data_IF_041462863585
#
_entry.id   IF_041462863585
#
_cell.length_a   1.000
_cell.length_b   1.000
_cell.length_c   1.000
_cell.angle_alpha   90.00
_cell.angle_beta   90.00
_cell.angle_gamma   90.00
#
_symmetry.space_group_name_H-M   'P 1'
#
loop_
_entity.id
_entity.type
_entity.pdbx_description
1 polymer ?
#
# COMPACT_ATOMS: atom_id res chain seq x y z
N UNK A 1 -7.59 -8.99 2.98
CA UNK A 1 -8.22 -9.88 4.03
C UNK A 1 -9.55 -9.75 4.46
N UNK A 2 -10.06 -8.39 3.94
CA UNK A 2 -11.35 -8.14 4.73
C UNK A 2 -12.85 -8.82 3.65
N UNK A 3 -12.11 -8.59 2.73
CA UNK A 3 -13.09 -9.30 1.50
C UNK A 3 -12.82 -10.74 1.65
N UNK A 4 -12.11 -11.69 2.11
CA UNK A 4 -11.57 -12.70 2.38
C UNK A 4 -12.36 -13.21 3.46
N UNK A 5 -12.38 -12.29 4.60
CA UNK A 5 -12.60 -12.71 5.68
C UNK A 5 -14.84 -12.75 5.26
N UNK A 6 -15.57 -12.01 4.30
CA UNK A 6 -16.68 -12.33 3.77
C UNK A 6 -16.97 -13.11 3.00
N UNK A 7 -16.23 -14.09 3.05
CA UNK A 7 -16.16 -15.29 1.67
C UNK A 7 -15.57 -15.04 0.37
N UNK A 8 -15.03 -14.10 -0.30
CA UNK A 8 -14.88 -13.89 -1.61
C UNK A 8 -13.51 -14.29 -1.41
N UNK A 9 -13.41 -15.20 -2.85
CA UNK A 9 -12.18 -15.71 -3.58
C UNK A 9 -10.89 -14.55 -3.85
N UNK A 10 -9.74 -14.01 -3.15
CA UNK A 10 -9.29 -12.89 -4.02
C UNK A 10 -8.23 -12.97 -4.25
N UNK A 11 -7.57 -12.78 -5.62
CA UNK A 11 -6.16 -12.59 -6.12
C UNK A 11 -5.67 -11.49 -5.25
N UNK A 12 -4.76 -11.17 -5.17
CA UNK A 12 -3.89 -10.48 -5.18
C UNK A 12 -2.83 -10.35 -5.85
N UNK A 13 -3.05 -8.81 -6.92
CA UNK A 13 -2.06 -8.89 -7.74
C UNK A 13 -1.07 -7.50 -8.17
N UNK A 14 -0.02 -7.68 -8.69
CA UNK A 14 0.75 -5.54 -8.45
C UNK A 14 1.25 -6.19 -9.82
N UNK A 15 1.42 -4.46 -10.42
CA UNK A 15 2.23 -4.46 -11.39
C UNK A 15 2.74 -3.75 -11.30
N UNK A 16 4.31 -4.34 -11.35
CA UNK A 16 5.48 -3.48 -11.46
C UNK A 16 6.21 -2.78 -13.13
N UNK A 17 6.64 -1.79 -12.96
CA UNK A 17 6.79 -0.69 -13.73
C UNK A 17 8.37 -0.55 -13.89
N UNK A 18 8.66 -1.60 -15.08
CA UNK A 18 10.23 -2.26 -15.01
C UNK A 18 11.04 -1.76 -16.03
N UNK A 19 10.09 -0.91 -16.74
CA UNK A 19 10.19 -0.52 -18.04
C UNK A 19 10.53 0.90 -18.43
N UNK A 20 10.97 1.56 -19.62
CA UNK A 20 10.95 2.83 -19.93
C UNK A 20 12.21 3.66 -19.52
N UNK A 21 11.99 5.31 -20.36
CA UNK A 21 13.40 5.96 -20.27
C UNK A 21 13.42 6.55 -18.84
N UNK A 22 12.72 6.21 -17.46
CA UNK A 22 13.12 6.27 -16.23
C UNK A 22 14.13 5.75 -15.77
N UNK A 23 13.89 4.33 -16.22
CA UNK A 23 14.76 2.96 -15.66
C UNK A 23 15.99 3.10 -16.64
N UNK A 24 15.56 3.15 -17.76
CA UNK A 24 17.25 4.24 -18.73
C UNK A 24 17.95 5.22 -18.36
N UNK A 25 17.17 6.05 -17.66
CA UNK A 25 18.17 7.24 -16.77
C UNK A 25 18.73 6.87 -15.73
N UNK A 26 18.03 5.72 -14.74
CA UNK A 26 19.18 5.04 -14.08
C UNK A 26 20.30 4.75 -14.06
N UNK A 27 20.05 3.30 -15.17
CA UNK A 27 20.95 3.02 -15.94
C UNK A 27 22.15 3.38 -16.50
N UNK A 28 22.11 4.79 -17.33
CA UNK A 28 23.14 5.38 -17.93
C UNK A 28 23.69 5.87 -17.11
N UNK A 29 23.19 6.47 -15.90
CA UNK A 29 24.20 7.10 -14.63
C UNK A 29 25.10 5.91 -14.03
N UNK A 30 24.23 4.87 -13.34
CA UNK A 30 24.79 3.77 -13.74
C UNK A 30 26.11 3.49 -14.05
N UNK A 31 26.20 3.32 -15.31
CA UNK A 31 27.20 3.02 -15.97
C UNK A 31 27.94 3.69 -16.04
N UNK A 32 27.75 5.17 -16.11
CA UNK A 32 29.18 6.49 -16.07
C UNK A 32 29.38 6.57 -14.67
N UNK A 33 28.98 6.85 -13.65
CA UNK A 33 29.36 7.33 -12.09
C UNK A 33 29.22 6.13 -11.36
N UNK A 34 29.14 4.75 -11.51
CA UNK A 34 28.55 3.94 -10.64
C UNK A 34 30.30 3.12 -10.20
N UNK A 35 30.60 3.36 -11.36
CA UNK A 35 32.12 2.57 -11.18
C UNK A 35 32.02 1.09 -10.52
N UNK A 36 30.87 0.58 -10.86
CA UNK A 36 30.73 -1.05 -10.71
C UNK A 36 30.12 -1.39 -9.47
N UNK A 37 29.47 -0.25 -8.61
CA UNK A 37 28.88 -0.12 -7.39
C UNK A 37 27.78 -1.07 -7.35
N UNK A 38 27.44 -1.99 -6.52
CA UNK A 38 26.51 -2.77 -6.38
C UNK A 38 25.84 -2.87 -5.09
N UNK A 39 24.80 -3.53 -4.65
CA UNK A 39 24.13 -3.66 -3.66
C UNK A 39 24.84 -4.23 -2.47
N UNK A 40 25.49 -5.49 -2.59
CA UNK A 40 26.62 -5.80 -2.30
C UNK A 40 27.89 -4.91 -1.54
N UNK A 41 28.55 -4.16 -2.59
CA UNK A 41 29.55 -3.41 -1.99
C UNK A 41 29.66 -2.02 -1.49
N UNK A 42 28.08 -1.44 -1.71
CA UNK A 42 27.69 -0.25 -1.39
C UNK A 42 26.94 -0.69 0.31
N UNK A 43 26.59 -1.72 0.58
CA UNK A 43 25.90 -2.02 1.82
C UNK A 43 24.50 -1.43 1.98
N UNK A 44 24.03 -0.78 0.32
CA UNK A 44 22.78 -0.30 0.23
C UNK A 44 21.60 -1.45 -0.22
N UNK A 45 20.63 -1.28 0.09
CA UNK A 45 19.39 -2.28 -0.89
C UNK A 45 19.16 -1.81 -1.76
N UNK A 46 19.07 -2.55 -2.75
CA UNK A 46 19.25 -2.85 -4.14
C UNK A 46 17.80 -1.56 -4.57
N UNK A 47 17.26 -1.22 -4.30
CA UNK A 47 16.10 -0.28 -5.02
C UNK A 47 16.53 1.34 -4.59
N UNK A 48 16.98 1.17 -3.50
CA UNK A 48 18.05 2.54 -2.96
C UNK A 48 18.96 3.06 -3.58
N UNK A 49 19.86 1.78 -4.17
CA UNK A 49 20.85 2.48 -5.06
C UNK A 49 20.72 2.59 -6.42
N UNK A 50 19.44 1.96 -6.97
CA UNK A 50 18.98 2.56 -8.23
C UNK A 50 18.42 3.73 -8.32
N UNK A 51 17.91 4.40 -6.96
CA UNK A 51 17.18 5.75 -7.20
C UNK A 51 18.09 6.25 -7.01
N UNK A 52 19.01 6.07 -6.11
CA UNK A 52 20.45 7.06 -6.27
C UNK A 52 20.58 7.26 -7.66
N UNK A 53 20.83 6.64 -8.43
CA UNK A 53 21.37 7.17 -9.60
C UNK A 53 20.49 7.65 -10.74
N UNK A 54 19.04 7.37 -10.02
CA UNK A 54 18.30 7.91 -11.04
C UNK A 54 18.12 9.73 -10.89
N UNK A 55 18.65 9.93 -9.13
CA UNK A 55 19.05 11.62 -8.69
C UNK A 55 20.64 11.68 -9.36
N UNK A 56 21.45 11.21 -9.21
CA UNK A 56 22.53 11.49 -10.21
C UNK A 56 22.24 11.64 -11.55
N UNK A 57 21.83 11.01 -11.54
CA UNK A 57 21.24 11.12 -13.82
C UNK A 57 20.58 13.16 -13.76
N UNK A 58 19.59 12.98 -12.75
CA UNK A 58 18.68 13.99 -12.80
C UNK A 58 19.33 15.27 -12.71
N UNK A 59 20.40 15.51 -11.27
CA UNK A 59 21.98 16.15 -11.33
C UNK A 59 22.75 16.44 -12.28
N UNK A 60 23.35 15.60 -13.42
CA UNK A 60 23.94 16.07 -14.93
C UNK A 60 23.33 16.47 -15.69
N UNK A 61 21.86 15.74 -15.81
CA UNK A 61 20.79 16.51 -16.88
C UNK A 61 20.73 18.42 -16.53
N UNK A 62 20.33 18.58 -15.39
CA UNK A 62 19.78 19.90 -14.94
C UNK A 62 21.24 21.07 -15.81
N UNK A 63 22.44 20.10 -15.36
CA UNK A 63 23.70 21.44 -15.43
C UNK A 63 23.63 21.43 -17.04
N UNK A 64 23.43 20.21 -17.72
CA UNK A 64 23.59 20.01 -19.04
C UNK A 64 22.13 21.30 -19.52
N UNK A 65 21.31 21.22 -19.29
CA UNK A 65 20.54 21.77 -19.24
C UNK A 65 20.46 23.40 -19.31
N UNK A 66 21.16 23.90 -18.34
CA UNK A 66 21.41 24.84 -18.03
C UNK A 66 22.65 25.68 -18.85
N UNK A 67 23.52 24.97 -19.09
CA UNK A 67 24.53 24.86 -19.90
C UNK A 67 23.99 25.64 -21.43
N UNK A 68 23.07 24.37 -22.10
CA UNK A 68 22.57 24.85 -23.40
C UNK A 68 21.74 26.05 -23.19
N UNK A 69 21.17 26.45 -21.84
CA UNK A 69 20.29 27.28 -21.98
C UNK A 69 20.95 28.64 -22.28
N UNK A 70 22.07 28.85 -21.42
CA UNK A 70 22.94 29.77 -21.28
C UNK A 70 23.89 29.88 -22.63
N UNK A 71 23.60 29.36 -23.83
CA UNK A 71 24.42 29.13 -25.25
C UNK A 71 22.97 29.91 -25.58
N UNK A 72 21.83 30.32 -25.62
CA UNK A 72 20.89 30.58 -25.79
C UNK A 72 19.78 30.29 -26.82
N UNK A 73 19.73 28.44 -25.95
CA UNK A 73 18.80 27.84 -26.58
C UNK A 73 17.74 27.75 -25.60
N UNK A 74 16.34 27.62 -26.46
CA UNK A 74 15.40 27.75 -25.55
C UNK A 74 15.24 26.24 -24.19
N UNK A 75 14.41 26.56 -22.86
CA UNK A 75 14.47 25.49 -22.28
C UNK A 75 13.98 24.28 -22.68
N UNK A 76 12.65 24.59 -23.02
CA UNK A 76 12.32 23.08 -23.69
C UNK A 76 13.12 22.63 -25.14
N UNK A 77 13.24 23.20 -25.76
CA UNK A 77 15.20 22.75 -26.87
C UNK A 77 15.79 22.04 -26.02
N UNK A 78 16.54 22.72 -24.82
CA UNK A 78 18.12 21.93 -24.11
C UNK A 78 17.37 21.06 -23.18
N UNK A 79 16.40 21.06 -22.65
CA UNK A 79 15.37 19.30 -22.08
C UNK A 79 15.76 18.23 -23.10
N UNK A 80 14.91 18.50 -24.70
CA UNK A 80 15.02 17.36 -25.72
C UNK A 80 16.65 17.68 -25.87
N UNK A 81 17.44 17.88 -26.22
CA UNK A 81 18.61 18.06 -27.10
C UNK A 81 20.04 17.99 -25.73
N UNK A 82 19.47 17.84 -24.45
CA UNK A 82 20.63 17.75 -23.58
C UNK A 82 21.07 15.99 -23.84
N UNK A 83 22.29 16.15 -24.00
CA UNK A 83 23.46 14.66 -24.20
C UNK A 83 23.15 13.75 -23.51
N UNK A 84 22.34 13.91 -21.97
CA UNK A 84 22.06 12.36 -21.50
C UNK A 84 20.97 12.08 -21.37
N UNK A 85 20.14 12.88 -21.85
CA UNK A 85 18.40 12.17 -22.42
C UNK A 85 18.58 11.71 -23.60
N UNK A 86 19.37 11.81 -24.66
CA UNK A 86 19.69 11.79 -26.32
C UNK A 86 20.08 9.90 -25.67
N UNK A 87 21.23 10.27 -25.04
CA UNK A 87 21.75 9.09 -24.81
C UNK A 87 20.52 7.94 -24.14
N UNK A 88 19.60 8.64 -23.11
CA UNK A 88 18.63 7.85 -22.26
C UNK A 88 17.82 7.28 -23.21
N UNK A 89 17.18 7.86 -24.27
CA UNK A 89 16.75 7.93 -25.57
C UNK A 89 17.23 6.46 -26.61
N UNK A 90 18.56 6.24 -26.52
CA UNK A 90 19.01 5.83 -27.20
C UNK A 90 19.05 4.19 -26.53
N UNK A 91 19.60 4.61 -25.31
CA UNK A 91 19.28 2.88 -24.52
C UNK A 91 18.07 2.60 -24.50
N UNK A 92 17.35 3.03 -24.58
CA UNK A 92 15.93 2.76 -24.21
C UNK A 92 15.40 1.92 -26.05
N UNK A 93 15.95 2.61 -27.20
CA UNK A 93 15.94 1.73 -28.31
C UNK A 93 16.99 0.63 -28.64
N UNK A 94 17.65 0.55 -27.97
CA UNK A 94 18.33 -0.53 -27.78
C UNK A 94 18.32 -1.70 -27.13
N UNK A 95 17.10 -1.19 -25.59
CA UNK A 95 16.66 -2.14 -24.66
C UNK A 95 15.13 -2.89 -25.64
N UNK A 96 14.59 -2.00 -26.42
CA UNK A 96 13.90 -2.18 -27.32
C UNK A 96 13.77 -3.51 -28.62
N UNK A 97 15.03 -2.60 -28.93
CA UNK A 97 15.60 -4.14 -29.52
C UNK A 97 16.41 -5.05 -28.79
N UNK A 98 16.66 -5.45 -27.83
CA UNK A 98 16.71 -6.76 -27.45
C UNK A 98 18.30 -6.55 -27.41
N UNK A 99 19.36 -5.31 -27.75
CA UNK A 99 20.59 -5.30 -27.50
C UNK A 99 21.20 -5.82 -25.96
N UNK A 100 22.13 -7.11 -26.29
CA UNK A 100 22.19 -7.95 -25.26
C UNK A 100 23.31 -7.10 -24.43
N UNK A 101 23.70 -5.91 -24.32
CA UNK A 101 24.90 -5.11 -23.06
C UNK A 101 23.39 -4.70 -22.09
N UNK A 102 22.66 -3.82 -22.85
CA UNK A 102 21.52 -3.07 -22.39
C UNK A 102 20.82 -3.73 -21.83
N UNK A 103 20.57 -5.27 -21.96
CA UNK A 103 19.17 -5.78 -21.56
C UNK A 103 20.16 -6.44 -20.14
N UNK A 104 21.00 -7.23 -20.49
CA UNK A 104 21.62 -7.59 -19.36
C UNK A 104 22.05 -6.59 -18.47
N UNK A 105 22.03 -4.80 -18.95
CA UNK A 105 22.32 -4.63 -17.39
C UNK A 105 21.20 -3.85 -17.08
N UNK A 106 19.81 -4.22 -17.99
CA UNK A 106 18.26 -3.76 -17.16
C UNK A 106 17.97 -4.97 -16.39
N UNK A 107 18.19 -6.19 -16.77
CA UNK A 107 18.05 -7.45 -15.90
C UNK A 107 18.75 -7.47 -14.64
N UNK A 108 20.10 -7.02 -14.39
CA UNK A 108 20.98 -6.72 -13.58
C UNK A 108 20.02 -5.89 -12.64
N UNK A 109 19.91 -4.66 -12.85
CA UNK A 109 19.61 -3.14 -12.23
C UNK A 109 18.11 -3.72 -11.73
N UNK A 110 17.33 -4.25 -12.49
CA UNK A 110 15.58 -4.56 -12.00
C UNK A 110 15.96 -5.80 -11.26
N UNK A 111 16.73 -6.55 -11.11
CA UNK A 111 16.39 -7.81 -10.53
C UNK A 111 17.09 -7.29 -8.60
N UNK A 112 17.98 -6.44 -8.56
CA UNK A 112 18.15 -5.46 -7.43
C UNK A 112 16.94 -4.81 -6.63
N UNK A 113 16.21 -4.02 -7.55
CA UNK A 113 14.93 -3.45 -7.47
C UNK A 113 13.82 -4.39 -6.85
N UNK A 114 13.80 -5.04 -7.44
CA UNK A 114 12.70 -6.45 -7.30
C UNK A 114 13.44 -7.42 -5.71
N UNK A 115 14.22 -7.42 -5.69
CA UNK A 115 14.89 -8.05 -4.20
C UNK A 115 14.75 -7.14 -3.51
N UNK A 116 14.88 -5.36 -3.65
CA UNK A 116 14.64 -4.50 -2.72
C UNK A 116 13.29 -4.33 -2.14
N UNK A 117 11.89 -4.68 -3.09
CA UNK A 117 10.98 -4.23 -3.38
C UNK A 117 10.40 -5.78 -2.27
N UNK A 118 10.32 -7.19 -2.52
CA UNK A 118 10.55 -7.74 -1.30
C UNK A 118 10.89 -7.71 -0.35
N UNK A 119 12.21 -6.61 0.04
CA UNK A 119 12.39 -7.04 1.44
C UNK A 119 10.96 -5.95 2.22
N UNK A 120 10.87 -4.65 1.65
CA UNK A 120 9.77 -3.37 2.22
C UNK A 120 8.69 -4.11 2.22
N UNK A 121 7.87 -4.83 0.98
CA UNK A 121 6.32 -6.05 1.37
C UNK A 121 6.56 -6.82 2.48
N UNK A 122 7.81 -7.42 2.93
CA UNK A 122 7.90 -8.45 3.70
C UNK A 122 7.70 -7.68 4.81
N UNK A 123 8.36 -6.75 4.87
CA UNK A 123 8.39 -5.71 6.36
C UNK A 123 6.91 -5.57 6.62
N UNK A 124 6.17 -5.05 5.89
CA UNK A 124 4.89 -4.39 5.59
C UNK A 124 3.59 -5.46 5.67
N UNK A 125 4.18 -6.48 5.38
CA UNK A 125 2.90 -7.94 5.63
C UNK A 125 2.41 -7.59 4.37
N UNK A 126 2.62 -7.73 3.43
CA UNK A 126 2.04 -7.54 2.28
C UNK A 126 2.68 -8.60 0.91
N UNK A 127 2.00 -9.27 -0.03
CA UNK A 127 2.39 -10.01 -0.29
C UNK A 127 1.57 -10.50 -1.58
N UNK A 128 1.73 -10.97 -2.42
CA UNK A 128 0.86 -10.77 -3.91
C UNK A 128 0.98 -12.08 -4.62
N UNK A 129 -0.06 -12.91 -4.80
CA UNK A 129 -0.35 -14.12 -5.78
C UNK A 129 0.53 -14.02 -7.19
N UNK A 130 0.02 -13.54 -7.63
CA UNK A 130 0.93 -12.38 -9.41
C UNK A 130 1.22 -11.25 -9.25
N UNK A 131 2.81 -11.35 -9.68
CA UNK A 131 3.22 -10.23 -10.66
C UNK A 131 3.33 -10.13 -11.63
N UNK A 132 2.75 -9.06 -12.45
CA UNK A 132 2.84 -8.69 -13.54
C UNK A 132 3.96 -7.82 -13.68
N UNK A 133 4.45 -7.77 -14.81
CA UNK A 133 5.89 -6.69 -14.84
C UNK A 133 5.16 -5.90 -16.48
N UNK A 134 5.29 -4.22 -16.62
CA UNK A 134 5.06 -4.16 -17.55
C UNK A 134 6.31 -4.10 -18.92
N UNK A 135 7.40 -4.80 -18.57
CA UNK A 135 8.03 -5.35 -19.96
C UNK A 135 7.87 -6.45 -20.52
N UNK A 136 6.76 -7.02 -20.23
CA UNK A 136 6.03 -8.13 -20.55
C UNK A 136 4.88 -7.68 -20.94
N UNK A 137 3.91 -6.38 -20.61
CA UNK A 137 2.42 -6.45 -20.81
C UNK A 137 2.58 -5.00 -21.61
N UNK A 138 3.62 -4.62 -21.81
CA UNK A 138 3.39 -3.19 -22.62
C UNK A 138 2.80 -3.52 -24.36
N UNK A 139 3.01 -5.07 -24.79
CA UNK A 139 2.63 -4.62 -25.91
C UNK A 139 1.28 -5.60 -26.12
N UNK A 140 0.81 -5.87 -24.87
CA UNK A 140 -0.84 -6.69 -25.28
C UNK A 140 -1.88 -5.64 -25.63
N UNK A 141 -2.09 -4.19 -25.42
CA UNK A 141 -3.19 -3.53 -25.94
C UNK A 141 -2.81 -3.03 -27.42
N UNK A 142 -1.79 -3.91 -28.40
CA UNK A 142 -2.04 -3.21 -29.73
C UNK A 142 -3.38 -4.06 -30.47
N UNK A 143 -3.76 -5.50 -30.12
CA UNK A 143 -4.60 -6.19 -30.69
C UNK A 143 -6.17 -5.57 -30.61
N UNK A 144 -5.78 -5.39 -29.42
CA UNK A 144 -7.45 -4.45 -29.01
C UNK A 144 -7.42 -3.13 -29.88
N UNK A 145 -6.48 -2.80 -29.43
CA UNK A 145 -6.47 -1.10 -30.74
C UNK A 145 -6.90 -1.81 -32.37
N UNK A 146 -6.26 -3.01 -32.79
CA UNK A 146 -6.63 -3.34 -34.28
C UNK A 146 -8.32 -3.88 -34.31
N UNK A 147 -8.64 -4.30 -32.94
CA UNK A 147 -10.10 -4.99 -32.73
C UNK A 147 -11.29 -3.51 -32.55
N UNK A 148 -10.51 -2.22 -32.05
CA UNK A 148 -11.26 -1.37 -32.46
C UNK A 148 -11.70 -0.69 -33.50
N UNK A 149 -10.34 -0.92 -34.33
CA UNK A 149 -9.99 -0.25 -35.62
C UNK A 149 -11.25 -0.95 -36.76
N UNK A 150 -11.06 -2.01 -36.36
CA UNK A 150 -11.91 -3.32 -37.39
C UNK A 150 -13.52 -3.41 -36.67
N UNK A 151 -13.71 -2.48 -36.10
CA UNK A 151 -15.15 -2.39 -35.89
C UNK A 151 -15.92 -0.69 -35.48
N UNK A 152 -14.55 0.25 -36.29
CA UNK A 152 -14.78 1.37 -36.35
C UNK A 152 -15.34 2.49 -35.15
N UNK A 153 -14.74 1.59 -34.00
CA UNK A 153 -14.76 2.25 -32.69
C UNK A 153 -13.73 3.64 -32.78
N UNK A 154 -12.56 2.78 -32.65
CA UNK A 154 -11.37 3.80 -33.38
C UNK A 154 -11.21 4.21 -34.79
N UNK A 155 -10.61 5.66 -34.82
CA UNK A 155 -10.04 5.92 -36.25
C UNK A 155 -8.53 6.50 -35.79
N UNK A 156 -7.83 6.47 -37.19
CA UNK A 156 -6.52 6.40 -37.71
C UNK A 156 -6.77 8.21 -37.97
N UNK A 157 -5.93 8.64 -37.40
CA UNK A 157 -5.50 10.29 -38.03
C UNK A 157 -3.88 10.22 -39.42
N UNK A 158 -4.27 11.18 -39.78
CA UNK A 158 -3.39 11.68 -40.82
C UNK A 158 -1.42 10.83 -40.61
N UNK A 159 -1.34 11.64 -39.22
CA UNK A 159 0.02 11.18 -39.04
C UNK A 159 -0.08 9.98 -38.33
N UNK A 160 -0.71 8.64 -38.81
CA UNK A 160 -0.81 7.47 -38.40
C UNK A 160 -1.55 7.15 -36.78
N UNK A 161 -1.91 8.09 -36.38
CA UNK A 161 -1.74 8.05 -34.76
C UNK A 161 -3.40 7.05 -34.57
N UNK A 162 -3.94 6.16 -33.71
CA UNK A 162 -4.74 5.62 -33.50
C UNK A 162 -5.54 6.30 -32.16
N UNK A 163 -6.76 6.89 -32.26
CA UNK A 163 -7.62 7.70 -31.24
C UNK A 163 -8.68 6.73 -30.96
N UNK A 164 -9.93 7.59 -30.25
CA UNK A 164 -10.96 7.33 -29.63
C UNK A 164 -11.28 8.52 -29.15
N UNK A 165 -12.75 8.58 -30.07
CA UNK A 165 -13.41 10.28 -29.44
C UNK A 165 -14.81 9.71 -28.64
N UNK A 166 -14.45 9.91 -27.31
CA UNK A 166 -15.51 10.17 -26.34
C UNK A 166 -16.10 11.29 -25.81
N UNK A 167 -16.05 12.28 -26.30
CA UNK A 167 -16.98 13.83 -26.40
C UNK A 167 -18.09 13.98 -26.20
N UNK A 168 -18.98 12.73 -27.36
CA UNK A 168 -20.22 12.55 -26.81
C UNK A 168 -20.95 11.51 -25.92
N UNK A 169 -19.63 11.38 -24.99
CA UNK A 169 -19.75 10.85 -23.40
C UNK A 169 -19.43 11.44 -22.31
N UNK A 170 -18.99 13.10 -22.77
CA UNK A 170 -18.36 14.40 -22.02
C UNK A 170 -17.21 14.10 -21.49
N UNK A 171 -16.57 13.14 -22.43
CA UNK A 171 -15.32 13.06 -22.18
C UNK A 171 -13.98 13.69 -23.28
N UNK A 172 -12.93 13.47 -23.65
CA UNK A 172 -12.19 13.87 -24.43
C UNK A 172 -11.71 12.59 -25.70
N UNK A 173 -11.12 13.41 -26.85
CA UNK A 173 -10.57 12.49 -27.58
C UNK A 173 -9.12 11.90 -27.07
N UNK A 174 -9.31 10.30 -27.32
CA UNK A 174 -7.91 10.08 -26.04
C UNK A 174 -6.96 9.50 -27.21
N UNK A 175 -5.56 9.47 -27.35
CA UNK A 175 -4.68 9.03 -27.83
C UNK A 175 -4.47 7.03 -27.46
N UNK A 176 -4.48 6.41 -28.19
CA UNK A 176 -3.91 4.73 -28.34
C UNK A 176 -2.73 4.65 -28.64
N UNK A 177 -2.34 4.47 -29.92
CA UNK A 177 -1.41 4.55 -30.72
C UNK A 177 -0.59 5.52 -31.03
N UNK A 178 0.52 5.96 -30.78
CA UNK A 178 1.22 7.37 -31.76
C UNK A 178 1.45 6.98 -32.98
N UNK A 179 2.19 8.08 -33.81
CA UNK A 179 1.61 7.93 -35.43
C UNK A 179 2.72 6.73 -35.68
N UNK A 180 3.98 6.53 -34.94
CA UNK A 180 5.19 5.50 -34.92
C UNK A 180 4.33 4.14 -34.48
N UNK A 181 3.38 4.18 -34.07
CA UNK A 181 2.60 2.74 -33.69
C UNK A 181 3.11 2.66 -32.44
N UNK A 182 3.59 3.31 -31.51
CA UNK A 182 4.02 3.27 -29.93
C UNK A 182 2.62 3.09 -28.93
N UNK A 183 3.30 1.88 -27.88
CA UNK A 183 1.58 1.99 -27.18
C UNK A 183 1.54 3.35 -26.61
N UNK A 184 0.35 3.63 -26.11
CA UNK A 184 0.26 5.02 -24.80
C UNK A 184 0.10 4.16 -23.41
N UNK A 185 -0.16 4.66 -22.24
CA UNK A 185 -0.15 3.91 -21.11
C UNK A 185 -1.81 3.06 -21.08
N UNK A 186 -2.97 3.72 -21.55
CA UNK A 186 -4.23 3.52 -21.63
C UNK A 186 -3.85 2.46 -22.56
N UNK A 187 -3.63 2.01 -23.70
CA UNK A 187 -3.41 0.68 -24.44
C UNK A 187 -2.99 0.07 -23.60
N UNK A 188 -1.65 -0.14 -22.91
CA UNK A 188 -1.09 -1.30 -21.93
C UNK A 188 -2.25 -1.76 -20.89
N UNK A 189 -3.12 -0.66 -20.38
CA UNK A 189 -4.48 -0.75 -19.53
C UNK A 189 -5.04 -1.80 -20.05
N UNK A 190 -5.59 -1.56 -20.93
CA UNK A 190 -6.91 -2.21 -21.82
C UNK A 190 -6.07 -3.50 -22.39
N UNK A 191 -4.65 -3.48 -22.58
CA UNK A 191 -4.24 -5.19 -22.87
C UNK A 191 -4.34 -6.13 -21.71
N UNK A 192 -3.77 -4.89 -20.53
CA UNK A 192 -3.54 -5.72 -18.90
C UNK A 192 -4.90 -5.94 -18.44
N UNK A 193 -6.11 -5.51 -18.43
CA UNK A 193 -6.92 -5.56 -18.05
C UNK A 193 -7.74 -6.63 -18.73
N UNK A 194 -8.29 -7.10 -19.90
CA UNK A 194 -8.84 -8.21 -20.72
C UNK A 194 -7.84 -9.30 -20.57
N UNK A 195 -5.94 -8.96 -20.45
CA UNK A 195 -5.69 -10.34 -19.83
C UNK A 195 -5.82 -10.89 -18.56
N UNK A 196 -6.35 -10.37 -17.70
CA UNK A 196 -6.72 -10.17 -16.10
C UNK A 196 -8.13 -11.08 -16.61
N UNK A 197 -8.69 -10.64 -17.02
CA UNK A 197 -10.20 -11.32 -17.46
C UNK A 197 -10.07 -12.66 -18.06
N UNK A 198 -9.27 -13.01 -18.98
CA UNK A 198 -8.86 -14.28 -19.87
C UNK A 198 -8.27 -15.05 -19.10
N UNK A 199 -7.54 -14.72 -17.66
CA UNK A 199 -6.32 -15.29 -17.47
C UNK A 199 -7.29 -16.52 -16.24
N UNK A 200 -8.24 -15.70 -15.33
CA UNK A 200 -8.71 -15.58 -14.82
C UNK A 200 -10.36 -15.61 -14.32
N UNK A 201 -11.52 -16.57 -14.01
CA UNK A 201 -12.50 -16.06 -13.75
C UNK A 201 -13.36 -15.17 -12.81
N UNK A 202 -13.11 -13.81 -13.30
CA UNK A 202 -13.42 -12.79 -12.51
C UNK A 202 -14.82 -11.73 -12.51
N UNK A 203 -14.98 -12.31 -11.34
CA UNK A 203 -16.49 -11.35 -11.27
C UNK A 203 -16.06 -10.24 -11.19
N UNK A 204 -15.40 -9.69 -10.52
CA UNK A 204 -15.11 -7.97 -10.23
C UNK A 204 -13.48 -8.14 -9.99
N UNK A 205 -13.00 -6.57 -10.74
CA UNK A 205 -11.95 -6.46 -10.37
C UNK A 205 -11.14 -4.52 -9.98
N UNK A 206 -10.85 -4.84 -8.81
CA UNK A 206 -10.38 -3.54 -8.21
C UNK A 206 -8.83 -2.92 -7.93
N UNK A 207 -8.74 -1.55 -8.97
CA UNK A 207 -7.10 -1.02 -8.90
C UNK A 207 -7.41 -0.12 -7.82
N UNK A 208 -6.28 -0.44 -6.72
CA UNK A 208 -5.71 0.42 -6.02
C UNK A 208 -5.12 1.55 -6.42
N UNK A 209 -4.98 2.35 -6.47
CA UNK A 209 -4.39 3.50 -7.19
C UNK A 209 -5.01 4.98 -6.79
N UNK A 210 -4.05 5.89 -6.72
CA UNK A 210 -4.12 7.24 -6.37
C UNK A 210 -5.31 7.85 -7.69
N UNK A 211 -6.04 8.90 -6.49
CA UNK A 211 -7.08 9.59 -7.37
C UNK A 211 -6.73 10.94 -8.62
N UNK A 212 -5.33 10.99 -8.51
CA UNK A 212 -5.11 11.51 -9.74
C UNK A 212 -5.00 10.65 -10.93
N UNK A 213 -5.25 9.63 -10.89
CA UNK A 213 -5.87 8.39 -12.27
C UNK A 213 -7.10 8.22 -12.22
N UNK A 214 -8.21 9.47 -11.30
CA UNK A 214 -9.47 8.73 -11.43
C UNK A 214 -10.43 9.55 -13.12
N UNK A 215 -9.96 10.45 -13.99
CA UNK A 215 -9.86 10.07 -15.39
C UNK A 215 -9.93 9.15 -15.94
N UNK A 216 -8.75 8.74 -15.72
CA UNK A 216 -7.57 7.78 -16.52
C UNK A 216 -8.44 6.59 -16.44
N UNK A 217 -9.46 6.07 -15.09
CA UNK A 217 -10.16 4.66 -14.96
C UNK A 217 -11.13 5.00 -15.69
N UNK A 218 -11.97 6.28 -15.53
CA UNK A 218 -12.86 6.23 -16.22
C UNK A 218 -12.92 6.21 -17.50
N UNK A 219 -11.58 6.50 -18.47
CA UNK A 219 -11.88 6.20 -19.47
C UNK A 219 -12.00 4.93 -19.96
N UNK A 220 -10.61 4.59 -19.39
CA UNK A 220 -10.40 2.76 -19.22
C UNK A 220 -11.65 1.78 -19.25
N UNK A 221 -12.55 2.02 -18.56
CA UNK A 221 -14.14 1.42 -18.15
C UNK A 221 -14.47 1.72 -19.73
N UNK A 222 -15.07 3.14 -20.12
CA UNK A 222 -15.65 3.38 -21.16
C UNK A 222 -15.16 3.02 -22.21
N UNK A 223 -14.17 2.81 -22.54
CA UNK A 223 -13.22 2.44 -23.68
C UNK A 223 -13.55 0.79 -24.38
N UNK A 224 -13.31 0.39 -22.37
CA UNK A 224 -13.84 -1.14 -22.82
C UNK A 224 -14.93 -1.67 -22.76
N UNK A 225 -16.58 -0.83 -22.70
CA UNK A 225 -17.68 -1.02 -22.67
C UNK A 225 -18.16 -1.02 -24.16
N UNK A 226 -17.20 0.05 -24.62
CA UNK A 226 -17.33 0.42 -26.59
C UNK A 226 -16.95 -0.62 -26.76
N UNK A 227 -15.79 -1.41 -26.67
CA UNK A 227 -15.21 -2.96 -27.27
C UNK A 227 -16.34 -3.82 -26.94
N UNK A 228 -17.45 -3.62 -26.68
CA UNK A 228 -18.59 -4.84 -25.90
C UNK A 228 -17.88 -5.54 -24.87
N UNK A 229 -16.82 -5.46 -24.22
CA UNK A 229 -16.69 -5.96 -23.11
C UNK A 229 -17.82 -5.94 -21.71
N UNK A 230 -18.71 -6.40 -21.49
CA UNK A 230 -19.62 -6.41 -20.08
C UNK A 230 -18.71 -6.28 -18.86
N UNK A 231 -18.02 -6.84 -19.01
CA UNK A 231 -17.64 -7.20 -17.06
C UNK A 231 -16.38 -5.62 -17.18
N UNK A 232 -16.34 -5.07 -18.11
CA UNK A 232 -15.93 -3.47 -17.92
C UNK A 232 -16.86 -2.50 -16.81
N UNK A 233 -18.36 -3.19 -16.22
CA UNK A 233 -18.76 -2.62 -15.40
C UNK A 233 -18.46 -3.23 -14.06
N UNK A 234 -17.62 -4.22 -14.06
CA UNK A 234 -16.89 -5.04 -12.64
C UNK A 234 -16.05 -4.24 -12.79
N UNK A 235 -15.49 -3.32 -13.41
CA UNK A 235 -13.82 -2.72 -12.83
C UNK A 235 -13.91 -1.48 -11.93
N UNK A 236 -13.32 -1.77 -10.22
CA UNK A 236 -13.41 -0.58 -9.74
C UNK A 236 -12.30 0.17 -9.29
N UNK A 237 -12.40 1.29 -9.43
CA UNK A 237 -11.23 2.00 -8.88
C UNK A 237 -11.31 2.28 -7.74
N UNK A 238 -10.68 1.99 -6.65
CA UNK A 238 -10.43 2.00 -5.18
C UNK A 238 -9.40 3.10 -5.07
N UNK A 239 -10.11 4.28 -5.63
CA UNK A 239 -9.17 5.63 -5.29
C UNK A 239 -8.38 5.81 -4.32
N UNK A 240 -7.38 6.38 -3.86
CA UNK A 240 -6.94 6.66 -2.74
C UNK A 240 -6.29 8.11 -2.39
N UNK A 241 -6.42 9.06 -1.44
CA UNK A 241 -5.88 10.26 -1.48
C UNK A 241 -4.26 10.58 -1.10
N UNK A 242 -3.82 11.03 -1.46
CA UNK A 242 -2.52 11.42 -1.01
C UNK A 242 -2.21 11.59 0.71
N UNK A 243 -1.20 10.87 0.95
CA UNK A 243 -0.23 10.91 2.52
C UNK A 243 0.38 12.28 2.27
N UNK A 244 0.56 13.40 2.94
CA UNK A 244 1.32 14.23 2.99
C UNK A 244 2.01 14.39 4.42
N UNK A 245 3.03 14.82 4.44
CA UNK A 245 3.86 15.17 5.54
C UNK A 245 3.78 16.59 6.09
N UNK A 246 4.18 16.99 7.31
CA UNK A 246 4.11 18.40 8.23
C UNK A 246 5.12 19.07 7.31
N UNK A 247 6.12 18.45 6.80
CA UNK A 247 7.15 19.48 5.62
C UNK A 247 6.89 19.51 4.23
N UNK A 248 5.62 19.05 3.79
CA UNK A 248 5.01 19.60 2.84
C UNK A 248 5.27 17.73 1.26
N UNK A 249 4.72 18.48 0.65
CA UNK A 249 4.76 16.87 -0.74
C UNK A 249 5.96 16.91 -0.52
N UNK A 250 5.89 15.30 -0.80
CA UNK A 250 6.98 14.31 -1.35
C UNK A 250 7.53 14.52 -3.19
N UNK A 251 8.44 14.95 -3.29
CA UNK A 251 8.72 14.98 -4.51
C UNK A 251 10.29 14.24 -4.72
N UNK A 252 9.93 13.08 -5.65
CA UNK A 252 11.25 11.67 -6.33
C UNK A 252 12.03 12.85 -6.88
N UNK A 253 11.71 13.45 -7.83
CA UNK A 253 12.65 13.96 -8.48
C UNK A 253 14.06 15.04 -7.42
N UNK A 254 13.71 15.37 -6.65
CA UNK A 254 14.48 16.26 -5.72
C UNK A 254 14.95 15.48 -4.75
N UNK A 255 14.81 14.21 -3.81
CA UNK A 255 15.70 13.89 -3.17
C UNK A 255 14.94 14.02 -1.89
N UNK A 256 13.35 14.52 -1.69
CA UNK A 256 12.61 14.68 -1.19
C UNK A 256 11.35 13.89 -0.29
N UNK A 257 11.83 12.53 -1.21
CA UNK A 257 10.97 11.80 -1.13
C UNK A 257 11.48 10.72 0.75
N UNK A 258 10.06 10.62 1.35
CA UNK A 258 10.10 10.02 2.37
C UNK A 258 10.13 8.47 1.96
N UNK A 259 11.17 7.56 2.34
CA UNK A 259 11.17 6.29 1.64
C UNK A 259 10.48 5.58 2.38
N UNK A 260 9.55 4.80 2.11
CA UNK A 260 8.89 3.39 3.44
C UNK A 260 9.44 3.05 4.20
N UNK A 261 10.99 2.74 3.81
CA UNK A 261 12.11 1.75 4.72
C UNK A 261 12.46 2.90 5.75
N UNK A 262 12.45 3.79 5.48
CA UNK A 262 13.17 5.01 6.33
C UNK A 262 12.00 5.60 7.24
N UNK A 263 11.18 5.42 7.00
CA UNK A 263 9.62 5.59 7.58
C UNK A 263 9.15 4.27 8.63
N UNK A 264 9.62 3.19 8.20
CA UNK A 264 8.97 2.00 9.09
C UNK A 264 9.98 2.28 10.37
N UNK A 265 11.49 2.73 9.94
CA UNK A 265 12.42 2.59 10.52
C UNK A 265 12.61 3.65 12.11
N UNK A 266 11.72 4.96 11.63
CA UNK A 266 11.49 5.92 12.39
C UNK A 266 10.61 5.83 12.88
N UNK A 267 9.61 4.80 12.95
CA UNK A 267 8.42 4.58 13.07
C UNK A 267 8.65 3.14 14.47
N UNK A 268 9.74 2.20 14.05
CA UNK A 268 10.05 1.39 14.89
C UNK A 268 11.21 2.10 16.00
N UNK A 269 11.45 3.11 15.99
CA UNK A 269 12.67 3.47 16.63
C UNK A 269 11.81 4.45 17.76
N UNK A 270 10.79 5.04 17.21
CA UNK A 270 10.06 5.87 18.11
C UNK A 270 9.19 5.13 19.13
N UNK A 271 8.51 3.88 18.92
CA UNK A 271 8.01 2.66 19.64
C UNK A 271 8.94 2.59 20.60
N UNK A 272 9.76 2.14 20.42
CA UNK A 272 11.06 1.72 21.26
C UNK A 272 11.27 2.87 22.40
N UNK A 273 11.20 4.29 22.06
CA UNK A 273 11.91 5.25 22.79
C UNK A 273 10.68 5.09 23.75
N UNK A 274 9.41 5.73 23.05
CA UNK A 274 8.40 5.68 23.89
C UNK A 274 7.83 4.62 24.55
N UNK A 275 8.07 3.53 24.67
CA UNK A 275 7.53 2.08 25.60
C UNK A 275 8.75 2.40 26.88
N UNK A 276 10.13 2.29 26.54
CA UNK A 276 10.99 2.64 27.03
C UNK A 276 10.88 3.70 28.23
N UNK A 277 10.38 5.11 27.74
CA UNK A 277 10.02 6.05 28.80
C UNK A 277 8.99 6.02 29.52
N UNK A 278 7.87 4.70 29.08
CA UNK A 278 7.03 4.08 29.95
C UNK A 278 6.94 3.17 31.15
N UNK A 279 8.29 2.65 30.55
CA UNK A 279 8.66 0.97 31.57
C UNK A 279 7.73 -0.22 31.07
N UNK A 280 7.31 0.24 30.01
CA UNK A 280 6.50 -0.96 29.30
C UNK A 280 7.68 -2.11 28.53
N UNK A 281 8.50 -2.10 28.82
CA UNK A 281 9.71 -3.30 28.19
C UNK A 281 10.77 -3.80 29.31
N UNK A 282 10.55 -3.47 30.42
CA UNK A 282 11.60 -3.54 31.61
C UNK A 282 11.64 -4.76 32.04
N UNK A 283 10.49 -5.59 32.15
CA UNK A 283 10.12 -7.25 31.84
C UNK A 283 10.87 -8.51 30.60
N UNK A 284 11.20 -7.42 29.73
CA UNK A 284 11.19 -7.53 28.11
C UNK A 284 12.93 -8.28 27.72
N UNK A 285 13.37 -9.04 27.19
CA UNK A 285 14.59 -9.33 26.79
C UNK A 285 14.57 -8.93 25.56
N UNK A 286 15.79 -8.67 25.08
CA UNK A 286 16.14 -7.06 24.17
C UNK A 286 15.69 -7.32 22.30
N UNK A 287 15.01 -8.83 22.52
CA UNK A 287 15.07 -9.92 21.04
C UNK A 287 13.16 -9.55 21.22
N UNK A 288 13.12 -9.32 22.57
CA UNK A 288 11.51 -9.18 22.61
C UNK A 288 10.78 -8.05 22.39
N UNK A 289 11.94 -7.07 23.17
CA UNK A 289 11.30 -5.50 22.98
C UNK A 289 11.58 -4.91 21.70
N UNK A 290 12.53 -5.80 21.05
CA UNK A 290 12.88 -5.23 19.48
C UNK A 290 11.03 -5.99 18.66
N UNK A 291 11.25 -7.15 19.40
CA UNK A 291 9.81 -7.39 18.31
C UNK A 291 8.43 -6.73 18.41
N UNK A 292 8.29 -6.28 19.96
CA UNK A 292 7.27 -5.64 20.49
C UNK A 292 7.42 -4.04 19.67
N UNK A 293 8.62 -3.74 19.57
CA UNK A 293 8.59 -2.05 19.69
C UNK A 293 8.37 -2.27 17.66
N UNK A 294 8.86 -3.63 17.25
CA UNK A 294 8.65 -3.37 15.61
C UNK A 294 7.21 -3.83 15.41
N UNK A 295 6.03 -4.23 16.37
CA UNK A 295 4.58 -4.26 16.18
C UNK A 295 4.19 -3.10 16.04
N UNK A 296 4.73 -2.81 17.54
CA UNK A 296 3.89 -1.10 17.58
C UNK A 296 4.38 -0.13 17.00
N UNK A 297 5.42 -0.01 16.31
CA UNK A 297 5.89 0.89 15.31
C UNK A 297 4.84 0.73 14.07
N UNK A 298 4.82 -0.39 13.48
CA UNK A 298 4.37 -1.11 12.42
C UNK A 298 2.71 -0.64 12.46
N UNK A 299 2.36 -0.66 13.63
CA UNK A 299 1.03 -0.89 14.13
C UNK A 299 0.48 0.34 13.91
N UNK A 300 0.98 1.32 14.58
CA UNK A 300 1.01 2.78 14.57
C UNK A 300 0.77 3.43 13.48
N UNK A 301 1.85 3.01 12.17
CA UNK A 301 1.46 3.34 11.14
C UNK A 301 0.61 2.91 10.14
N UNK A 302 0.45 1.53 10.20
CA UNK A 302 -0.80 1.02 9.52
C UNK A 302 -1.87 1.92 9.69
N UNK A 303 -2.26 1.69 11.17
CA UNK A 303 -3.31 2.13 11.90
C UNK A 303 -3.97 3.74 11.53
N UNK A 304 -2.72 4.29 11.06
CA UNK A 304 -2.98 5.97 11.16
C UNK A 304 -3.29 5.91 9.45
N UNK A 305 -2.89 5.31 8.69
CA UNK A 305 -3.53 5.53 7.39
C UNK A 305 -4.62 4.54 7.42
N UNK A 306 -5.20 3.39 7.78
CA UNK A 306 -6.42 2.60 7.55
C UNK A 306 -7.49 3.45 8.25
N UNK A 307 -7.33 4.03 9.91
CA UNK A 307 -8.12 4.92 10.46
C UNK A 307 -9.05 6.06 9.55
N UNK A 308 -8.16 6.52 8.35
CA UNK A 308 -9.07 7.26 7.43
C UNK A 308 -9.67 6.87 6.59
N UNK A 309 -10.48 7.12 5.97
CA UNK A 309 -11.74 7.09 4.74
C UNK A 309 -10.37 7.27 3.30
N UNK A 310 -10.12 5.85 2.73
CA UNK A 310 -8.87 6.36 1.76
C UNK A 310 -9.03 6.93 0.55
N UNK A 311 -10.49 7.51 0.25
CA UNK A 311 -10.30 8.75 -0.71
C UNK A 311 -10.11 9.92 -0.22
N UNK A 312 -10.18 9.97 1.28
CA UNK A 312 -9.24 11.22 1.71
C UNK A 312 -7.92 11.59 1.72
N UNK A 313 -7.58 12.86 1.26
CA UNK A 313 -5.73 13.24 1.76
C UNK A 313 -5.90 13.33 3.10
N UNK A 314 -4.45 12.52 3.57
CA UNK A 314 -4.33 13.04 5.24
C UNK A 314 -3.05 13.47 5.42
N UNK A 315 -2.76 14.20 6.19
CA UNK A 315 -1.63 14.48 6.65
C UNK A 315 -0.90 13.47 7.75
N UNK A 316 -0.03 13.05 7.98
CA UNK A 316 0.50 12.25 8.59
C UNK A 316 1.81 12.37 9.09
N UNK A 317 1.55 12.64 10.95
CA UNK A 317 2.56 12.63 11.70
C UNK A 317 3.32 11.52 12.57
N UNK A 318 4.43 10.44 12.54
CA UNK A 318 4.74 10.08 13.37
C UNK A 318 4.79 10.18 14.71
N UNK A 319 4.61 11.31 15.19
CA UNK A 319 4.54 11.18 16.47
C UNK A 319 3.50 11.10 16.95
N UNK A 320 1.75 11.94 16.38
CA UNK A 320 0.90 11.72 16.72
C UNK A 320 0.20 10.14 16.64
N UNK A 321 0.71 9.77 15.44
CA UNK A 321 0.39 8.12 15.51
C UNK A 321 0.71 6.90 16.74
N UNK A 322 1.88 7.60 17.26
CA UNK A 322 2.21 6.47 18.50
C UNK A 322 1.43 6.75 20.12
N UNK A 323 0.76 7.60 19.94
CA UNK A 323 0.75 7.97 21.23
C UNK A 323 -0.50 6.84 21.75
N UNK A 324 -0.66 6.54 23.24
CA UNK A 324 -1.03 5.37 23.61
C UNK A 324 -2.05 5.82 24.25
N UNK A 325 -2.91 7.03 24.28
CA UNK A 325 -4.14 7.71 24.84
C UNK A 325 -5.01 8.03 24.02
N UNK A 326 -4.87 7.78 22.61
CA UNK A 326 -5.39 8.58 21.44
C UNK A 326 -5.67 7.33 20.71
N UNK A 327 -6.67 8.29 19.02
CA UNK A 327 -7.09 6.59 18.48
C UNK A 327 -6.28 6.28 17.50
N UNK A 328 -5.39 5.56 18.20
CA UNK A 328 -4.29 5.24 17.50
C UNK A 328 -4.11 3.20 17.35
N UNK A 329 -3.02 3.09 16.58
CA UNK A 329 -2.76 1.25 17.05
C UNK A 329 -2.40 1.11 18.32
N UNK A 330 -1.68 1.74 18.64
CA UNK A 330 -1.06 1.41 20.11
C UNK A 330 -1.72 1.27 21.46
N UNK A 331 -2.59 2.24 21.14
CA UNK A 331 -3.94 1.89 22.19
C UNK A 331 -4.95 1.02 21.99
N UNK A 332 -4.56 0.96 20.93
CA UNK A 332 -5.97 -0.85 20.95
C UNK A 332 -4.71 -2.06 21.09
N UNK A 333 -3.58 -1.77 20.59
CA UNK A 333 -2.74 -2.99 21.25
C UNK A 333 -2.14 -3.13 22.91
N UNK A 334 -2.08 -2.05 23.05
CA UNK A 334 -1.99 -1.89 24.68
C UNK A 334 -3.30 -2.54 25.40
N UNK A 335 -4.33 -2.14 24.97
CA UNK A 335 -5.55 -2.75 25.49
C UNK A 335 -5.46 -4.38 25.52
N UNK A 336 -5.33 -4.99 24.29
CA UNK A 336 -5.11 -6.34 23.79
C UNK A 336 -3.88 -6.98 24.84
N UNK A 337 -2.93 -6.00 25.20
CA UNK A 337 -1.89 -7.19 26.34
C UNK A 337 -2.46 -6.85 27.76
N UNK A 338 -2.89 -5.75 27.82
CA UNK A 338 -3.90 -5.57 28.94
C UNK A 338 -4.60 -6.87 29.71
N UNK A 339 -5.54 -7.00 28.37
CA UNK A 339 -6.60 -7.78 29.09
C UNK A 339 -5.36 -9.20 29.10
N UNK A 340 -4.55 -9.42 28.07
CA UNK A 340 -3.90 -10.63 27.91
C UNK A 340 -3.21 -10.89 29.30
N UNK A 341 -2.72 -10.11 30.21
CA UNK A 341 -2.17 -10.28 31.65
C UNK A 341 -3.16 -10.28 32.34
N UNK A 342 -4.22 -9.68 32.42
CA UNK A 342 -5.26 -10.16 33.68
C UNK A 342 -5.53 -11.59 33.11
N UNK A 343 -5.72 -12.12 32.16
CA UNK A 343 -5.95 -13.58 31.37
C UNK A 343 -4.79 -14.44 32.40
N UNK A 344 -3.24 -14.19 32.18
CA UNK A 344 -2.09 -14.69 32.66
C UNK A 344 -2.23 -14.67 33.94
N UNK A 345 -2.58 -13.77 35.18
CA UNK A 345 -2.59 -13.54 36.71
C UNK A 345 -3.66 -14.49 36.89
N UNK A 346 -4.95 -14.20 36.27
CA UNK A 346 -6.24 -15.39 36.72
C UNK A 346 -5.41 -17.13 36.69
N UNK A 347 -4.86 -17.23 35.89
CA UNK A 347 -4.48 -18.79 35.54
C UNK A 347 -3.27 -18.91 36.58
N UNK A 348 -2.25 -17.99 36.88
CA UNK A 348 -1.01 -18.03 37.58
C UNK A 348 -2.02 -18.22 39.43
N UNK A 349 -3.13 -17.96 39.14
CA UNK A 349 -3.74 -17.56 40.58
C UNK A 349 -4.87 -19.56 40.39
N UNK A 350 -4.75 -19.84 39.94
CA UNK A 350 -5.90 -20.94 39.43
C UNK A 350 -7.19 -20.24 38.85
N UNK A 351 -7.77 -19.19 39.10
CA UNK A 351 -8.86 -19.24 38.60
C UNK A 351 -9.26 -19.52 37.24
N UNK A 352 -9.92 -20.72 37.09
CA UNK A 352 -10.41 -20.80 35.86
C UNK A 352 -11.67 -20.09 35.25
N UNK A 353 -11.27 -19.43 33.86
CA UNK A 353 -12.61 -19.48 33.06
C UNK A 353 -13.47 -20.16 32.81
N UNK A 354 -14.45 -20.66 33.53
CA UNK A 354 -15.45 -20.94 33.85
C UNK A 354 -16.65 -20.66 32.74
N UNK A 355 -17.68 -21.69 32.87
CA UNK A 355 -18.93 -21.13 32.38
C UNK A 355 -19.49 -20.44 32.90
N UNK A 356 -19.80 -19.32 31.90
CA UNK A 356 -20.70 -17.79 32.16
C UNK A 356 -22.15 -17.95 32.85
N UNK A 357 -22.28 -18.32 33.99
CA UNK A 357 -23.49 -18.34 34.43
C UNK A 357 -24.02 -17.04 35.77
N UNK A 358 -24.12 -15.83 35.16
CA UNK A 358 -24.03 -14.93 36.36
C UNK A 358 -25.95 -14.68 36.26
N UNK A 359 -26.25 -14.42 36.86
CA UNK A 359 -27.79 -14.36 37.27
C UNK A 359 -28.01 -12.99 36.73
N UNK A 360 -27.27 -11.57 36.76
CA UNK A 360 -27.17 -10.44 36.23
C UNK A 360 -26.09 -9.99 35.72
N UNK A 361 -25.98 -9.07 34.71
CA UNK A 361 -25.27 -8.22 33.82
C UNK A 361 -25.46 -6.66 34.01
N UNK A 362 -24.46 -6.02 34.20
CA UNK A 362 -24.33 -4.41 34.61
C UNK A 362 -24.06 -4.29 32.70
N UNK A 363 -25.16 -3.03 32.78
CA UNK A 363 -25.10 -2.10 31.59
C UNK A 363 -23.84 -1.85 30.87
N UNK A 364 -22.88 -2.56 30.98
CA UNK A 364 -21.48 -1.67 30.47
C UNK A 364 -21.65 -3.17 30.01
N UNK A 365 -21.58 -4.50 30.47
CA UNK A 365 -21.19 -5.68 29.88
C UNK A 365 -22.03 -6.09 28.85
N UNK A 366 -23.71 -5.33 29.21
CA UNK A 366 -24.75 -5.77 27.92
C UNK A 366 -24.19 -5.29 26.57
N UNK A 367 -23.33 -4.19 26.49
CA UNK A 367 -22.99 -3.28 25.94
C UNK A 367 -21.81 -3.26 25.23
N UNK A 368 -20.97 -4.50 25.81
CA UNK A 368 -20.16 -4.79 25.09
C UNK A 368 -19.91 -6.48 24.71
N UNK A 369 -21.08 -7.09 25.01
CA UNK A 369 -21.81 -8.06 24.46
C UNK A 369 -22.24 -8.22 23.09
N UNK A 370 -23.17 -6.69 23.29
CA UNK A 370 -23.91 -5.96 22.00
C UNK A 370 -22.71 -5.94 20.44
N UNK A 371 -21.62 -4.94 20.82
CA UNK A 371 -20.67 -4.94 20.38
C UNK A 371 -19.56 -5.97 19.65
N UNK A 372 -19.49 -7.07 20.47
CA UNK A 372 -18.95 -8.10 20.65
C UNK A 372 -20.04 -9.03 19.42
N UNK A 373 -21.28 -8.93 19.40
CA UNK A 373 -22.33 -9.54 17.97
C UNK A 373 -22.31 -8.88 17.17
N UNK A 374 -21.89 -7.53 16.90
CA UNK A 374 -22.07 -6.62 15.79
C UNK A 374 -20.96 -7.06 14.79
N UNK A 375 -19.48 -7.58 15.44
CA UNK A 375 -18.49 -7.53 14.40
C UNK A 375 -18.63 -8.27 13.17
N UNK A 376 -19.19 -9.64 12.81
CA UNK A 376 -19.41 -9.42 11.67
C UNK A 376 -20.18 -8.57 11.19
N UNK A 377 -21.10 -8.08 11.34
CA UNK A 377 -21.85 -7.15 10.68
C UNK A 377 -21.49 -5.69 9.97
N UNK A 378 -19.84 -5.55 10.90
CA UNK A 378 -19.02 -4.65 10.99
C UNK A 378 -17.87 -5.10 9.87
N UNK A 379 -17.68 -6.19 9.70
CA UNK A 379 -16.96 -6.49 8.68
C UNK A 379 -17.66 -6.59 7.20
N UNK A 380 -18.72 -6.85 7.26
CA UNK A 380 -19.45 -7.20 6.28
C UNK A 380 -19.67 -5.75 5.33
N UNK A 381 -19.77 -4.45 6.36
CA UNK A 381 -20.10 -2.94 6.05
C UNK A 381 -18.82 -2.72 4.95
N UNK A 382 -17.42 -3.42 6.05
CA UNK A 382 -16.11 -2.56 5.46
C UNK A 382 -16.01 -3.24 3.90
N UNK A 383 -16.32 -4.79 4.23
CA UNK A 383 -15.98 -5.29 2.27
C UNK A 383 -16.69 -4.54 1.39
N UNK A 384 -18.53 -4.25 1.74
CA UNK A 384 -19.07 -3.57 0.74
C UNK A 384 -18.76 -2.20 0.88
N UNK A 385 -18.72 -1.37 1.41
CA UNK A 385 -17.96 -0.51 0.70
C UNK A 385 -16.19 0.34 0.34
N UNK A 386 -15.44 -1.06 0.58
CA UNK A 386 -14.15 -0.99 0.35
C UNK A 386 -13.70 0.17 1.48
N UNK A 387 -13.78 0.25 2.65
CA UNK A 387 -13.32 1.03 3.64
C UNK A 387 -12.76 0.41 4.97
N UNK A 388 -11.46 -0.07 4.87
CA UNK A 388 -11.05 -0.88 6.06
C UNK A 388 -11.36 0.14 7.53
N UNK A 389 -11.34 1.79 7.15
CA UNK A 389 -11.49 2.81 8.22
C UNK A 389 -12.84 2.01 9.54
N UNK A 390 -13.71 1.26 8.89
CA UNK A 390 -14.81 0.60 9.50
C UNK A 390 -14.78 0.06 10.60
N UNK A 391 -13.60 -0.90 9.82
CA UNK A 391 -12.89 -2.20 11.37
C UNK A 391 -12.18 -1.45 12.32
N UNK A 392 -11.74 -0.15 11.47
CA UNK A 392 -10.35 0.26 12.48
C UNK A 392 -11.12 1.35 13.64
N UNK A 393 -12.03 1.95 13.36
CA UNK A 393 -13.14 2.72 13.83
C UNK A 393 -13.59 1.48 15.15
N UNK A 394 -14.05 0.69 14.64
CA UNK A 394 -14.74 -0.45 15.53
C UNK A 394 -13.57 -1.15 16.43
N UNK A 395 -12.42 -1.29 15.91
CA UNK A 395 -11.68 -2.11 16.79
C UNK A 395 -11.07 -0.42 18.33
N UNK A 396 -11.06 -0.10 17.63
CA UNK A 396 -10.75 1.71 18.44
C UNK A 396 -11.87 1.60 19.99
N UNK A 397 -13.39 1.62 19.33
CA UNK A 397 -14.33 2.00 20.18
C UNK A 397 -14.87 0.70 21.55
N UNK A 398 -14.46 -0.72 20.45
CA UNK A 398 -14.19 -1.75 21.36
C UNK A 398 -13.49 -1.68 22.29
N UNK A 399 -11.63 -1.21 22.20
CA UNK A 399 -10.76 -1.26 23.24
C UNK A 399 -10.95 0.18 24.12
N UNK A 400 -11.45 0.74 23.70
CA UNK A 400 -12.05 2.44 24.47
C UNK A 400 -12.92 2.13 25.72
N UNK A 401 -14.29 1.24 25.23
CA UNK A 401 -15.17 0.41 26.01
C UNK A 401 -14.70 -0.26 26.56
N UNK A 402 -14.20 -1.37 26.78
CA UNK A 402 -13.58 -2.06 27.29
C UNK A 402 -12.49 -1.81 28.87
N UNK A 403 -11.68 -0.37 28.01
CA UNK A 403 -10.71 0.01 28.83
C UNK A 403 -11.94 0.91 30.07
N UNK A 404 -12.67 2.04 29.55
CA UNK A 404 -13.76 2.28 30.46
C UNK A 404 -14.16 1.37 31.79
N UNK A 405 -14.41 0.21 31.41
CA UNK A 405 -15.37 -1.25 32.04
C UNK A 405 -14.51 -1.36 32.95
N UNK A 406 -12.99 -1.50 31.94
CA UNK A 406 -12.03 -2.16 33.46
C UNK A 406 -11.07 -1.13 34.34
N UNK A 407 -11.88 0.28 34.11
CA UNK A 407 -11.41 1.17 34.99
C UNK A 407 -12.03 0.91 36.23
N UNK A 408 -13.30 0.54 35.95
CA UNK A 408 -14.54 0.69 36.99
C UNK A 408 -15.20 -0.49 37.61
N UNK A 409 -14.82 -1.33 37.01
CA UNK A 409 -15.12 -2.74 37.46
C UNK A 409 -13.81 -3.64 37.76
N UNK A 410 -13.57 -3.87 39.11
CA UNK A 410 -12.59 -5.39 39.29
C UNK A 410 -12.77 -7.00 38.49
N UNK A 411 -12.07 -6.95 37.60
CA UNK A 411 -12.25 -8.51 37.31
C UNK A 411 -11.86 -9.91 38.13
N UNK A 412 -10.63 -9.05 38.51
CA UNK A 412 -9.54 -10.26 39.35
C UNK A 412 -10.41 -10.33 41.11
N UNK A 413 -10.56 -8.92 41.37
CA UNK A 413 -10.75 -8.91 42.66
C UNK A 413 -12.60 -8.80 42.67
N UNK A 414 -13.23 -9.58 42.29
CA UNK A 414 -14.35 -9.68 42.31
C UNK A 414 -14.99 -10.74 43.20
N UNK A 415 -15.57 -10.65 44.01
CA UNK A 415 -15.84 -11.88 45.25
C UNK A 415 -16.88 -13.04 44.35
N UNK A 416 -17.81 -12.72 44.17
CA UNK A 416 -18.30 -13.58 43.44
C UNK A 416 -17.69 -14.19 42.32
N UNK A 417 -17.51 -15.73 42.32
CA UNK A 417 -17.19 -16.55 41.47
C UNK A 417 -17.48 -16.66 40.16
N UNK A 418 -19.13 -16.28 40.12
CA UNK A 418 -19.46 -16.48 38.74
C UNK A 418 -19.15 -15.64 38.11
N UNK A 419 -19.52 -14.06 38.51
CA UNK A 419 -19.05 -12.92 38.09
C UNK A 419 -18.08 -12.82 37.61
N UNK A 420 -16.87 -12.96 38.54
CA UNK A 420 -15.78 -13.22 38.04
C UNK A 420 -15.34 -14.01 36.93
N UNK A 421 -15.78 -15.24 36.79
CA UNK A 421 -15.28 -16.46 35.65
C UNK A 421 -16.30 -15.60 34.42
N UNK A 422 -17.59 -14.93 34.84
CA UNK A 422 -18.32 -14.09 32.68
C UNK A 422 -17.38 -13.13 33.05
N UNK A 423 -16.51 -12.24 34.26
CA UNK A 423 -15.78 -10.86 33.50
C UNK A 423 -14.53 -11.57 32.43
N UNK A 424 -14.13 -12.66 33.32
CA UNK A 424 -12.49 -13.03 32.50
C UNK A 424 -12.95 -13.62 31.49
N UNK A 425 -14.31 -14.63 31.13
CA UNK A 425 -14.70 -14.89 29.51
C UNK A 425 -15.21 -13.76 28.75
N UNK A 426 -15.50 -12.62 29.16
CA UNK A 426 -16.51 -11.38 28.59
C UNK A 426 -14.45 -10.80 28.01
N UNK A 427 -13.65 -10.69 28.97
CA UNK A 427 -12.11 -9.92 28.25
C UNK A 427 -11.53 -10.79 27.59
N UNK A 428 -11.61 -12.13 27.57
CA UNK A 428 -10.93 -13.04 26.50
C UNK A 428 -11.71 -12.87 25.12
N UNK A 429 -13.19 -12.89 25.15
CA UNK A 429 -13.91 -12.47 23.56
C UNK A 429 -13.52 -11.16 23.34
N UNK A 430 -13.14 -9.79 23.95
CA UNK A 430 -13.06 -8.72 23.82
C UNK A 430 -11.38 -8.86 23.33
N UNK A 431 -10.88 -9.15 23.88
CA UNK A 431 -9.51 -9.49 23.52
C UNK A 431 -8.83 -10.57 22.18
N UNK A 432 -10.12 -11.60 21.77
CA UNK A 432 -10.14 -12.22 20.65
C UNK A 432 -10.71 -11.27 19.48
N UNK A 433 -11.83 -10.74 19.73
CA UNK A 433 -12.26 -9.79 18.57
C UNK A 433 -11.30 -8.64 18.27
N UNK A 434 -10.51 -7.93 19.11
CA UNK A 434 -9.65 -7.24 18.66
C UNK A 434 -8.40 -7.78 18.24
N UNK A 435 -7.83 -8.79 18.12
CA UNK A 435 -7.37 -9.33 17.48
C UNK A 435 -7.69 -9.43 16.01
N UNK A 436 -8.42 -10.15 16.04
CA UNK A 436 -9.24 -10.64 14.42
C UNK A 436 -9.36 -9.20 13.63
N UNK A 437 -9.98 -8.10 14.46
CA UNK A 437 -10.27 -6.47 13.76
C UNK A 437 -8.84 -6.26 13.25
N UNK A 438 -7.99 -6.10 14.16
CA UNK A 438 -6.31 -5.55 14.03
C UNK A 438 -5.79 -6.57 12.53
N UNK A 439 -5.90 -8.09 12.91
CA UNK A 439 -5.35 -8.55 11.68
C UNK A 439 -6.10 -8.27 10.28
N UNK A 440 -7.44 -7.63 10.42
CA UNK A 440 -8.28 -7.79 8.81
C UNK A 440 -7.19 -6.51 8.72
N UNK A 441 -6.87 -5.49 9.38
CA UNK A 441 -6.36 -4.34 8.75
C UNK A 441 -4.48 -4.64 8.25
N UNK A 442 -4.13 -6.08 8.85
CA UNK A 442 -2.96 -6.14 8.65
C UNK A 442 -2.35 -5.92 9.72
N UNK A 443 -2.83 -5.48 10.69
CA UNK A 443 -1.67 -5.10 12.36
C UNK A 443 -1.64 -6.15 13.11
N UNK A 444 -0.64 -6.35 13.67
CA UNK A 444 -0.44 -7.74 14.69
C UNK A 444 -0.62 -6.57 16.46
N UNK A 445 -1.44 -8.11 17.25
CA UNK A 445 -1.33 -6.95 18.62
C UNK A 445 -0.32 -8.22 19.62
N UNK A 446 0.80 -7.26 20.47
CA UNK A 446 1.37 -8.41 21.19
C UNK A 446 0.53 -8.62 22.91
N UNK A 447 1.16 -10.37 23.07
CA UNK A 447 0.21 -11.06 23.71
C UNK A 447 0.86 -10.35 25.52
N UNK A 448 1.91 -9.04 25.65
CA UNK A 448 2.51 -8.35 26.60
C UNK A 448 3.11 -7.15 25.84
N UNK A 449 3.53 -6.12 27.20
CA UNK A 449 3.97 -4.80 26.18
C UNK A 449 3.97 -4.02 28.05
#
# INVERSE_FOLDING_TARGET
QILRAVGHNVIKVNLVNDRGIHICKSMLAWKRYGGGETPASSGMKGDHLVGKYYVEFDKHYKAQVKELTASGMSEEEAKKRAPLMLEAQEMLRRWEARDPEVYGLWEMMNGWVYDGFDVTYKALGVDFDKVYYESQTYLLGKDIVQKGLDMGIFYRREDGSVWIDLTADGLDQKLLLRGDGTSVYMTQDLGTAYRRFEENDLDDMIYVVGNEQNYHFQVLKLVLKKLGYDWSDHITHLSYGMVELPNGKMKSREGTVVDADDLIDDMVRTAREMSDELGKLDDCTEDEAAAISRMVGLGALKYFILKVDPKKTMLFDPRESIDFNGNTGPFIQYTHARIRSVLRKAQEAGIACGEASAAAYLPEEVALVKQLADYPNVVKAAAENFAPSIVAAYAYELAKQYNAYYHDHSILREEDAAVRAMRLRLSEQVARVIRLAMRLLGIDVPERM
#
